data_IF_858952053857
#
_entry.id   IF_858952053857
#
_cell.length_a   1.000
_cell.length_b   1.000
_cell.length_c   1.000
_cell.angle_alpha   90.00
_cell.angle_beta   90.00
_cell.angle_gamma   90.00
#
_symmetry.space_group_name_H-M   'P 1'
#
loop_
_entity.id
_entity.type
_entity.pdbx_description
1 polymer ?
#
# COMPACT_ATOMS: atom_id res chain seq x y z
N UNK A 1 -78.51 0.48 6.40
CA UNK A 1 -78.53 0.92 4.85
C UNK A 1 -76.85 1.24 4.98
N UNK A 2 -75.78 0.88 3.47
CA UNK A 2 -74.24 1.17 3.53
C UNK A 2 -73.39 1.75 4.26
N UNK A 3 -72.77 0.49 4.28
CA UNK A 3 -71.66 0.14 3.27
C UNK A 3 -70.54 1.34 3.16
N UNK A 4 -69.63 0.84 3.41
CA UNK A 4 -68.24 1.07 2.70
C UNK A 4 -66.57 0.61 3.50
N UNK A 5 -66.08 -0.48 3.15
CA UNK A 5 -64.71 -1.05 3.27
C UNK A 5 -63.60 -0.11 2.68
N UNK A 6 -63.21 0.67 3.47
CA UNK A 6 -61.66 1.08 2.82
C UNK A 6 -60.53 0.52 3.23
N UNK A 7 -60.14 -0.45 2.60
CA UNK A 7 -59.15 -1.25 2.68
C UNK A 7 -57.93 -0.36 1.89
N UNK A 8 -57.23 0.51 3.06
CA UNK A 8 -56.12 1.03 2.16
C UNK A 8 -55.26 -0.32 2.74
N UNK A 9 -54.95 -0.74 1.70
CA UNK A 9 -53.37 -1.86 1.69
C UNK A 9 -52.30 -0.92 1.79
N UNK A 10 -51.75 -0.52 2.48
CA UNK A 10 -50.59 0.10 2.13
C UNK A 10 -49.32 -0.85 1.64
N UNK A 11 -48.95 -0.45 0.39
CA UNK A 11 -48.52 -0.92 -0.03
C UNK A 11 -46.96 -1.23 0.58
N UNK A 12 -46.43 -2.48 0.58
CA UNK A 12 -44.67 -2.28 1.05
C UNK A 12 -43.99 -1.41 0.56
N UNK A 13 -42.94 -0.53 0.95
CA UNK A 13 -41.91 0.19 0.60
C UNK A 13 -41.49 -0.70 -0.40
N UNK A 14 -41.48 -0.30 -1.50
CA UNK A 14 -40.29 -0.34 -2.45
C UNK A 14 -38.63 -0.66 -2.24
N UNK A 15 -38.38 -1.64 -2.52
CA UNK A 15 -36.63 -1.91 -2.73
C UNK A 15 -36.30 -1.03 -1.69
N UNK A 16 -35.62 -1.43 -0.66
CA UNK A 16 -34.75 -1.29 -0.01
C UNK A 16 -33.63 -2.31 -0.93
N UNK A 17 -32.70 -1.72 -1.93
CA UNK A 17 -32.04 -2.34 -2.20
C UNK A 17 -30.51 -1.96 -1.15
N UNK A 18 -30.75 -2.76 -0.89
CA UNK A 18 -29.35 -2.80 0.27
C UNK A 18 -28.26 -2.80 -1.23
N UNK A 19 -27.21 -2.25 -0.76
CA UNK A 19 -25.80 -1.78 -1.58
C UNK A 19 -25.19 -2.97 -1.77
N UNK A 20 -25.65 -3.48 -3.41
CA UNK A 20 -24.83 -5.14 -3.60
C UNK A 20 -23.90 -5.27 -3.07
N UNK A 21 -23.38 -6.69 -2.23
CA UNK A 21 -22.39 -6.99 -1.76
C UNK A 21 -21.41 -7.16 -2.96
N UNK A 22 -20.24 -6.19 -3.61
CA UNK A 22 -19.62 -6.35 -5.09
C UNK A 22 -19.28 -4.86 -5.50
N UNK A 23 -20.19 -4.31 -4.45
CA UNK A 23 -19.08 -2.09 -5.27
C UNK A 23 -18.25 -2.91 -4.52
N UNK A 24 -17.03 -3.01 -5.62
CA UNK A 24 -15.28 -2.60 -4.75
C UNK A 24 -15.87 -0.94 -4.58
N UNK A 25 -15.68 -0.55 -3.65
CA UNK A 25 -15.53 1.13 -3.47
C UNK A 25 -14.03 1.41 -3.91
N UNK A 26 -13.87 1.89 -5.28
CA UNK A 26 -13.02 2.26 -6.08
C UNK A 26 -12.61 3.82 -5.42
N UNK A 27 -11.88 4.21 -5.06
CA UNK A 27 -11.01 5.18 -4.30
C UNK A 27 -10.91 6.03 -5.30
N UNK A 28 -10.93 7.28 -5.24
CA UNK A 28 -10.11 8.23 -6.57
C UNK A 28 -8.95 8.84 -5.93
N UNK A 29 -7.95 9.39 -7.03
CA UNK A 29 -7.16 9.72 -6.83
C UNK A 29 -6.78 10.48 -5.73
N UNK A 30 -7.58 11.64 -5.29
CA UNK A 30 -7.48 12.43 -4.59
C UNK A 30 -7.63 11.88 -2.93
N UNK A 31 -8.71 10.65 -2.82
CA UNK A 31 -8.91 9.81 -1.48
C UNK A 31 -7.49 8.99 -1.43
N UNK A 32 -6.96 8.42 -2.67
CA UNK A 32 -5.61 7.50 -2.24
C UNK A 32 -4.37 8.84 -2.17
N UNK A 33 -4.33 9.96 -2.69
CA UNK A 33 -3.41 10.59 -2.34
C UNK A 33 -3.23 11.13 -0.90
N UNK A 34 -5.06 11.20 -0.22
CA UNK A 34 -4.68 11.45 1.25
C UNK A 34 -4.94 10.35 1.82
N UNK A 35 -5.32 9.04 1.63
CA UNK A 35 -4.58 7.72 2.48
C UNK A 35 -3.40 7.68 2.25
N UNK A 36 -2.49 8.24 1.16
CA UNK A 36 -0.81 7.93 1.42
C UNK A 36 -0.21 9.15 2.42
N UNK A 37 -0.99 10.47 1.96
CA UNK A 37 -0.05 11.09 3.22
C UNK A 37 -0.53 11.21 4.91
N UNK A 38 -1.96 10.57 4.98
CA UNK A 38 -1.92 9.89 6.15
C UNK A 38 -1.09 9.12 6.68
N UNK A 39 -0.61 7.70 5.95
CA UNK A 39 0.44 6.63 6.11
C UNK A 39 1.67 7.49 6.59
N UNK A 40 2.15 8.58 5.68
CA UNK A 40 3.43 8.82 6.33
C UNK A 40 3.14 9.80 7.25
N UNK A 41 2.68 10.05 8.02
CA UNK A 41 2.32 10.85 9.17
C UNK A 41 2.17 9.58 10.41
N UNK A 42 1.61 8.58 10.39
CA UNK A 42 1.33 7.58 11.23
C UNK A 42 2.85 6.53 11.28
N UNK A 43 3.61 6.40 9.74
CA UNK A 43 5.04 6.29 9.76
C UNK A 43 5.84 6.67 10.84
N UNK A 44 6.05 8.44 10.21
CA UNK A 44 6.61 9.29 11.33
C UNK A 44 6.55 9.17 12.95
N UNK A 45 5.13 8.49 13.32
CA UNK A 45 4.87 8.72 14.75
C UNK A 45 5.24 7.12 15.11
N UNK A 46 5.81 6.57 13.98
CA UNK A 46 5.81 5.06 14.21
C UNK A 46 5.18 3.62 14.48
N UNK A 47 3.56 4.20 13.68
CA UNK A 47 2.58 3.82 14.14
C UNK A 47 2.31 3.19 12.66
N UNK A 48 2.84 1.55 12.47
CA UNK A 48 3.21 0.77 11.24
C UNK A 48 2.20 0.28 10.43
N UNK A 49 1.29 -0.29 11.93
CA UNK A 49 -0.30 -1.00 11.27
C UNK A 49 -0.79 -0.71 11.04
N UNK A 50 -1.30 0.89 11.80
CA UNK A 50 -2.55 2.00 10.92
C UNK A 50 -1.92 2.34 9.78
N UNK A 51 -0.62 2.70 9.47
CA UNK A 51 -0.81 2.84 7.65
C UNK A 51 -0.57 1.88 6.96
N UNK A 52 -0.19 0.54 7.32
CA UNK A 52 -0.23 -0.33 6.37
C UNK A 52 -1.91 -0.77 5.98
N UNK A 53 -2.98 -0.59 6.81
CA UNK A 53 -4.44 -0.98 6.89
C UNK A 53 -4.57 0.33 5.55
N UNK A 54 -4.13 1.62 5.97
CA UNK A 54 -4.23 2.60 5.02
C UNK A 54 -3.84 2.27 3.56
N UNK A 55 -2.41 1.75 3.51
CA UNK A 55 -1.82 1.30 2.00
C UNK A 55 -2.51 0.44 1.80
N UNK A 56 -2.54 -1.17 2.18
CA UNK A 56 -3.48 -1.82 1.38
C UNK A 56 -5.03 -1.30 0.94
N UNK A 57 -5.65 -0.67 1.48
CA UNK A 57 -6.66 0.33 0.45
C UNK A 57 -6.28 0.94 -0.34
N UNK A 58 -5.19 1.39 -0.28
CA UNK A 58 -5.25 2.64 -1.35
C UNK A 58 -3.77 1.87 -2.52
N UNK A 59 -3.56 0.21 -2.32
CA UNK A 59 -3.22 -0.31 -3.37
C UNK A 59 -3.92 -1.18 -3.75
N UNK A 60 -5.50 -0.68 -3.97
CA UNK A 60 -6.18 -2.16 -4.40
C UNK A 60 -6.94 -1.64 -5.55
N UNK A 61 -6.82 -0.56 -6.16
CA UNK A 61 -7.22 -0.01 -7.82
C UNK A 61 -6.04 0.32 -8.34
N UNK A 62 -5.30 1.30 -7.80
CA UNK A 62 -3.29 1.49 -8.45
C UNK A 62 -2.74 0.90 -8.35
N UNK A 63 -2.43 -0.44 -8.53
CA UNK A 63 -1.30 -1.09 -8.33
C UNK A 63 0.02 -1.15 -8.70
N UNK A 64 0.27 -0.08 -9.67
CA UNK A 64 1.68 0.34 -10.36
C UNK A 64 2.08 1.58 -9.65
N UNK A 65 1.47 2.35 -8.83
CA UNK A 65 1.84 3.64 -8.42
C UNK A 65 3.37 3.46 -7.61
N UNK A 66 4.19 4.08 -7.89
CA UNK A 66 5.37 3.81 -7.76
C UNK A 66 5.77 4.80 -6.25
N UNK A 67 5.43 6.18 -6.37
CA UNK A 67 5.10 6.54 -4.63
C UNK A 67 4.43 5.49 -3.80
N UNK A 68 3.53 5.02 -4.12
CA UNK A 68 2.92 4.54 -3.27
C UNK A 68 3.55 2.85 -2.71
N UNK A 69 3.94 2.15 -3.85
CA UNK A 69 4.69 0.89 -3.68
C UNK A 69 5.94 1.32 -2.39
N UNK A 70 6.63 2.62 -2.64
CA UNK A 70 7.61 2.76 -1.57
C UNK A 70 7.42 3.07 -0.41
N UNK A 71 6.22 3.45 -0.28
CA UNK A 71 5.56 3.44 1.03
C UNK A 71 5.42 2.16 1.84
N UNK A 72 4.59 1.49 0.78
CA UNK A 72 3.92 0.23 1.14
C UNK A 72 5.29 -0.87 1.52
N UNK A 73 6.58 -0.61 0.45
CA UNK A 73 7.75 -1.43 1.09
C UNK A 73 8.47 -1.30 1.92
N UNK A 74 8.50 -0.10 2.53
CA UNK A 74 8.93 0.22 3.96
C UNK A 74 8.14 0.14 5.35
N UNK A 75 6.56 0.62 4.86
CA UNK A 75 5.78 -0.38 6.01
C UNK A 75 5.71 -1.51 6.35
N UNK A 76 5.99 -2.48 4.88
CA UNK A 76 6.09 -3.81 5.53
C UNK A 76 7.19 -4.28 6.26
N UNK A 77 8.30 -3.64 5.90
CA UNK A 77 9.90 -3.77 6.50
C UNK A 77 9.66 -3.40 8.18
N UNK A 78 8.73 -2.51 8.05
CA UNK A 78 8.96 -2.17 9.44
C UNK A 78 7.81 -2.54 10.66
N UNK A 79 6.53 -3.24 10.42
CA UNK A 79 5.64 -4.87 10.18
C UNK A 79 6.21 -6.32 10.12
N UNK A 80 7.70 -5.92 10.25
CA UNK A 80 8.01 -7.50 9.88
C UNK A 80 7.92 -8.21 8.47
N UNK A 81 7.55 -7.98 7.91
CA UNK A 81 6.28 -8.81 6.62
C UNK A 81 7.05 -8.81 5.80
N UNK A 82 8.62 -9.61 5.71
CA UNK A 82 9.79 -9.43 5.24
C UNK A 82 9.83 -9.97 3.79
N UNK A 83 8.63 -10.96 3.16
CA UNK A 83 8.63 -11.71 2.29
C UNK A 83 7.46 -10.91 0.93
N UNK A 84 6.53 -10.35 2.15
CA UNK A 84 5.58 -9.27 1.34
C UNK A 84 6.08 -8.47 1.19
N UNK A 85 7.17 -7.40 2.03
CA UNK A 85 7.96 -6.44 1.17
C UNK A 85 8.95 -6.96 0.16
N UNK A 86 9.38 -7.95 -0.21
CA UNK A 86 10.38 -8.23 -1.15
C UNK A 86 9.35 -9.00 -2.42
N UNK A 87 8.06 -9.08 -2.26
CA UNK A 87 7.26 -8.89 -3.79
C UNK A 87 6.28 -7.55 -3.96
N UNK A 88 6.67 -6.74 -3.35
CA UNK A 88 6.17 -5.27 -2.99
C UNK A 88 7.80 -4.76 -4.26
N UNK A 89 9.17 -4.65 -3.84
CA UNK A 89 9.82 -4.58 -4.18
C UNK A 89 10.70 -4.68 -5.57
N UNK A 90 10.16 -6.20 -5.61
CA UNK A 90 9.88 -6.79 -7.00
C UNK A 90 9.12 -5.96 -8.24
N UNK A 91 8.26 -5.79 -7.88
CA UNK A 91 7.64 -4.82 -8.61
C UNK A 91 7.62 -3.68 -9.03
N UNK A 92 8.65 -2.84 -7.86
CA UNK A 92 8.93 -1.16 -8.04
C UNK A 92 10.10 -1.04 -8.44
N UNK A 93 10.69 -2.98 -8.57
CA UNK A 93 12.33 -2.47 -9.62
C UNK A 93 11.54 -2.69 -11.32
N UNK A 94 10.54 -3.64 -11.35
CA UNK A 94 10.16 -3.37 -12.97
C UNK A 94 9.41 -2.25 -13.25
N UNK A 95 9.18 -0.97 -12.35
CA UNK A 95 8.25 -0.25 -12.99
C UNK A 95 9.59 0.95 -12.87
N UNK A 96 10.07 1.28 -11.71
CA UNK A 96 10.99 2.30 -11.52
C UNK A 96 12.29 2.26 -11.46
N UNK A 97 12.80 2.20 -13.20
CA UNK A 97 14.15 2.22 -13.86
C UNK A 97 15.25 3.26 -13.90
N UNK A 98 14.55 4.53 -12.93
CA UNK A 98 15.35 5.64 -12.35
C UNK A 98 16.72 5.35 -11.81
N UNK A 99 17.74 5.78 -12.41
CA UNK A 99 18.97 5.32 -11.58
C UNK A 99 19.59 5.79 -10.37
N UNK A 100 18.49 7.39 -9.99
CA UNK A 100 18.26 7.90 -8.59
C UNK A 100 17.81 6.57 -7.40
N UNK A 101 16.95 6.09 -8.30
CA UNK A 101 16.07 4.81 -7.09
C UNK A 101 16.47 3.96 -7.02
N UNK A 102 17.83 3.12 -7.47
CA UNK A 102 19.06 2.24 -7.11
C UNK A 102 19.73 2.28 -5.87
N UNK A 103 19.74 3.56 -5.29
CA UNK A 103 20.75 3.46 -4.00
C UNK A 103 19.07 3.37 -2.74
N UNK A 104 18.33 4.28 -2.85
CA UNK A 104 16.95 3.87 -1.60
C UNK A 104 16.52 2.08 -1.96
N UNK A 105 16.42 1.83 -3.09
CA UNK A 105 15.51 0.05 -3.73
C UNK A 105 16.80 -0.47 -2.46
N UNK A 106 18.17 -0.64 -2.84
CA UNK A 106 18.93 -1.61 -2.92
C UNK A 106 19.20 -1.69 -1.08
N UNK A 107 18.66 -0.22 -0.30
CA UNK A 107 19.20 -0.44 1.22
C UNK A 107 17.44 -1.15 1.89
N UNK A 108 16.18 -0.64 0.87
CA UNK A 108 14.72 -1.34 1.00
C UNK A 108 14.89 -3.18 1.25
N UNK A 109 15.53 -3.36 0.03
CA UNK A 109 15.66 -5.05 -0.54
C UNK A 109 16.57 -5.50 0.65
N UNK A 110 17.72 -4.92 0.81
CA UNK A 110 18.80 -5.39 2.47
C UNK A 110 17.89 -5.86 3.30
N UNK A 111 17.07 -4.51 4.14
CA UNK A 111 16.15 -4.76 4.95
C UNK A 111 14.81 -5.67 5.12
N UNK A 112 14.51 -5.93 3.87
CA UNK A 112 13.14 -7.18 3.88
C UNK A 112 14.27 -8.58 3.61
N UNK A 113 15.10 -8.64 3.78
CA UNK A 113 16.05 -10.01 3.25
C UNK A 113 16.00 -10.26 4.75
N UNK A 114 16.55 -9.22 5.64
CA UNK A 114 16.62 -9.21 6.94
C UNK A 114 15.18 -9.69 7.75
N UNK A 115 14.29 -9.45 7.31
CA UNK A 115 13.14 -9.65 7.83
C UNK A 115 12.42 -11.35 7.65
N UNK A 116 12.80 -11.28 6.68
CA UNK A 116 12.42 -13.10 6.36
C UNK A 116 13.40 -13.61 6.50
N UNK A 117 14.43 -13.55 7.27
CA UNK A 117 14.99 -14.15 7.65
C UNK A 117 16.72 -14.37 6.65
N UNK A 118 16.47 -14.43 5.75
CA UNK A 118 17.90 -14.34 4.45
C UNK A 118 19.07 -13.36 5.13
N UNK A 119 19.54 -13.69 6.10
CA UNK A 119 20.43 -12.64 6.58
C UNK A 119 21.86 -12.84 5.83
N UNK A 120 22.23 -14.03 5.29
CA UNK A 120 23.61 -14.19 3.95
C UNK A 120 22.74 -13.30 2.77
N UNK A 121 21.92 -13.50 2.04
CA UNK A 121 21.66 -12.25 1.26
C UNK A 121 21.30 -10.77 1.93
N UNK A 122 20.65 -10.81 2.53
CA UNK A 122 20.86 -8.86 3.21
C UNK A 122 21.84 -8.44 3.30
N UNK A 123 22.86 -9.32 3.90
CA UNK A 123 24.48 -8.93 3.79
C UNK A 123 24.78 -8.56 3.00
N UNK A 124 24.87 -9.45 1.37
CA UNK A 124 25.79 -9.30 -0.31
C UNK A 124 24.83 -7.99 -0.67
N UNK A 125 23.46 -7.59 -0.32
CA UNK A 125 23.00 -6.59 -0.93
C UNK A 125 23.09 -5.34 -0.60
N UNK A 126 23.05 -5.53 0.99
CA UNK A 126 24.17 -5.01 2.06
C UNK A 126 25.10 -3.94 1.25
N UNK A 127 26.21 -4.66 1.24
CA UNK A 127 27.77 -4.64 0.63
C UNK A 127 27.16 -3.88 -0.36
N UNK A 128 26.24 -4.07 -1.59
CA UNK A 128 25.85 -3.42 -2.85
C UNK A 128 25.87 -2.03 -2.47
N UNK A 129 24.68 -1.53 -1.80
CA UNK A 129 24.41 -0.50 -1.49
C UNK A 129 25.32 0.39 -0.39
N UNK A 130 26.33 -0.07 -0.10
CA UNK A 130 27.80 0.37 0.55
C UNK A 130 28.62 1.33 -0.79
N UNK A 131 28.72 0.35 -1.75
CA UNK A 131 29.35 0.76 -2.76
C UNK A 131 28.93 1.58 -3.64
N UNK A 132 27.33 1.44 -3.69
CA UNK A 132 26.59 1.99 -4.92
C UNK A 132 26.66 3.78 -3.71
N UNK A 133 26.12 3.77 -2.16
CA UNK A 133 26.39 5.08 -1.95
C UNK A 133 27.95 5.94 -2.14
N UNK A 134 28.97 5.19 -1.97
CA UNK A 134 30.36 5.58 -1.91
C UNK A 134 30.19 6.31 -3.47
N UNK A 135 29.89 5.65 -4.26
CA UNK A 135 30.01 6.20 -5.72
C UNK A 135 29.30 7.15 -6.06
N UNK A 136 28.17 7.03 -5.71
CA UNK A 136 27.19 8.66 -5.78
C UNK A 136 27.68 9.81 -5.09
N UNK A 137 28.98 9.73 -3.74
CA UNK A 137 29.65 10.80 -3.04
C UNK A 137 30.67 11.64 -4.24
N UNK A 138 30.97 10.49 -5.35
CA UNK A 138 32.63 11.20 -5.95
C UNK A 138 32.01 11.53 -7.23
N UNK A 139 31.06 11.51 -7.53
CA UNK A 139 30.19 12.42 -8.88
C UNK A 139 29.56 13.55 -8.29
N UNK A 140 29.79 14.47 -7.19
CA UNK A 140 28.73 15.52 -6.78
C UNK A 140 30.00 16.57 -6.74
#
# INVERSE_FOLDING_TARGET
>A
MNNRDGLHRVAPPAGSEAPKSGEVWSISGPERDLLCALSYVYLACGQSAPSLALLRIAAREHSDDIGLLRILAYTLISEHLGDEALDVLDRLEALDTHPSSRVPMTLLRSHALRRAGRMSEAREVFQTYISLRASTVVIK
#
